data_IF_104808651604
#
_entry.id   IF_104808651604
#
_cell.length_a   1.000
_cell.length_b   1.000
_cell.length_c   1.000
_cell.angle_alpha   90.00
_cell.angle_beta   90.00
_cell.angle_gamma   90.00
#
_symmetry.space_group_name_H-M   'P 1'
#
loop_
_entity.id
_entity.type
_entity.pdbx_description
1 polymer ?
#
# COMPACT_ATOMS: atom_id res chain seq x y z
N UNK A 1 16.63 7.40 -19.93
CA UNK A 1 15.48 7.43 -20.26
C UNK A 1 14.65 6.60 -18.70
N UNK A 2 13.87 7.44 -18.21
CA UNK A 2 12.81 6.87 -17.16
C UNK A 2 11.94 5.76 -17.56
N UNK A 3 12.68 4.58 -16.96
CA UNK A 3 11.91 3.16 -17.02
C UNK A 3 10.04 3.31 -16.65
N UNK A 4 9.82 4.17 -15.93
CA UNK A 4 8.67 4.00 -15.48
C UNK A 4 7.68 4.97 -16.34
N UNK A 5 8.08 5.47 -17.69
CA UNK A 5 7.62 6.15 -18.81
C UNK A 5 7.35 5.28 -19.43
N UNK A 6 7.22 3.96 -19.72
CA UNK A 6 7.49 3.48 -21.80
C UNK A 6 7.81 2.00 -21.29
N UNK A 7 7.19 0.68 -20.20
CA UNK A 7 7.17 -0.40 -20.00
C UNK A 7 5.56 -0.95 -20.91
N UNK A 8 5.65 -1.60 -22.02
CA UNK A 8 4.42 -2.06 -22.27
C UNK A 8 4.53 -3.52 -22.17
N UNK A 9 3.86 -3.18 -20.52
CA UNK A 9 3.08 -4.81 -20.08
C UNK A 9 2.47 -5.53 -21.05
N UNK A 10 1.94 -6.20 -21.96
CA UNK A 10 1.09 -6.55 -22.10
C UNK A 10 -0.23 -6.69 -21.49
N UNK A 11 -1.16 -6.47 -21.72
CA UNK A 11 -2.37 -6.51 -21.00
C UNK A 11 -2.82 -7.76 -20.78
N UNK A 12 -2.67 -8.41 -19.67
CA UNK A 12 -3.70 -9.97 -19.26
C UNK A 12 -5.02 -10.01 -19.89
N UNK A 13 -5.37 -10.87 -20.93
CA UNK A 13 -6.92 -10.91 -20.78
C UNK A 13 -7.48 -11.49 -19.61
N UNK A 14 -8.13 -11.00 -19.18
CA UNK A 14 -9.14 -10.76 -17.66
C UNK A 14 -10.17 -11.82 -18.24
N UNK A 15 -10.39 -11.49 -19.48
CA UNK A 15 -11.75 -12.94 -19.71
C UNK A 15 -12.03 -13.78 -19.99
N UNK A 16 -10.93 -14.63 -19.35
CA UNK A 16 -10.72 -16.16 -19.45
C UNK A 16 -11.32 -16.12 -17.52
N UNK A 17 -11.51 -15.48 -17.14
CA UNK A 17 -12.07 -15.19 -15.18
C UNK A 17 -13.95 -15.03 -15.35
N UNK A 18 -14.19 -16.20 -15.51
CA UNK A 18 -15.98 -15.94 -15.42
C UNK A 18 -17.03 -14.78 -14.79
N UNK A 19 -17.35 -14.30 -15.29
CA UNK A 19 -18.34 -13.01 -15.36
C UNK A 19 -19.16 -13.46 -13.97
N UNK A 20 -19.75 -14.58 -12.95
CA UNK A 20 -20.26 -15.15 -12.49
C UNK A 20 -20.74 -14.22 -11.01
N UNK A 21 -19.60 -13.75 -10.39
CA UNK A 21 -19.97 -13.26 -9.35
C UNK A 21 -18.62 -12.08 -9.23
N UNK A 22 -19.02 -10.65 -8.46
CA UNK A 22 -18.40 -9.93 -8.65
C UNK A 22 -17.38 -10.07 -6.78
N UNK A 23 -16.99 -11.20 -6.91
CA UNK A 23 -16.04 -11.66 -5.57
C UNK A 23 -14.54 -11.15 -6.09
N UNK A 24 -14.07 -10.89 -5.38
CA UNK A 24 -12.43 -10.41 -5.64
C UNK A 24 -11.64 -11.79 -5.36
N UNK A 25 -10.76 -11.99 -6.06
CA UNK A 25 -9.91 -12.75 -6.32
C UNK A 25 -8.77 -12.79 -5.61
N UNK A 26 -8.33 -14.08 -5.26
CA UNK A 26 -6.90 -13.69 -3.91
C UNK A 26 -6.11 -14.74 -4.69
N UNK A 27 -4.91 -14.77 -4.62
CA UNK A 27 -3.82 -15.44 -5.48
C UNK A 27 -2.64 -15.28 -5.12
N UNK A 28 -1.57 -15.64 -4.50
CA UNK A 28 -0.31 -15.98 -4.36
C UNK A 28 0.80 -15.56 -5.66
N UNK A 29 1.59 -14.28 -4.88
CA UNK A 29 2.04 -13.70 -5.94
C UNK A 29 3.72 -13.69 -5.24
N UNK A 30 4.56 -14.49 -5.82
CA UNK A 30 5.81 -14.89 -5.48
C UNK A 30 6.59 -13.46 -6.29
N UNK A 31 7.48 -12.48 -5.16
CA UNK A 31 7.85 -11.79 -5.35
C UNK A 31 9.75 -11.65 -5.07
N UNK A 32 10.48 -11.74 -6.25
CA UNK A 32 11.85 -12.32 -6.33
C UNK A 32 12.80 -10.44 -6.64
N UNK A 33 13.83 -10.12 -6.18
CA UNK A 33 14.87 -9.10 -6.56
C UNK A 33 15.90 -9.61 -6.78
N UNK A 34 16.17 -9.36 -8.17
CA UNK A 34 17.89 -9.42 -8.96
C UNK A 34 17.76 -11.14 -8.58
N UNK A 35 17.25 -11.68 -8.50
CA UNK A 35 16.98 -13.29 -8.42
C UNK A 35 16.85 -14.09 -7.20
N UNK A 36 16.88 -13.03 -6.13
CA UNK A 36 16.82 -13.53 -4.67
C UNK A 36 15.23 -13.26 -4.23
N UNK A 37 14.76 -14.73 -3.88
CA UNK A 37 13.32 -14.94 -3.26
C UNK A 37 13.23 -13.91 -2.32
N UNK A 38 11.98 -12.71 -2.25
CA UNK A 38 12.26 -11.91 -0.98
C UNK A 38 10.48 -12.27 -0.23
N UNK A 39 9.11 -12.44 -1.03
CA UNK A 39 8.45 -12.49 -0.27
C UNK A 39 7.68 -13.33 -1.26
N UNK A 40 6.55 -14.21 -0.65
CA UNK A 40 5.44 -14.23 -1.27
C UNK A 40 3.89 -13.47 -0.36
N UNK A 41 3.11 -12.89 -1.28
CA UNK A 41 1.88 -12.09 -0.74
C UNK A 41 0.83 -12.55 -1.42
N UNK A 42 -0.43 -12.31 -0.84
CA UNK A 42 -1.69 -13.18 -0.85
C UNK A 42 -2.60 -11.41 -1.30
N UNK A 43 -3.03 -11.37 -2.79
CA UNK A 43 -3.65 -10.34 -3.10
C UNK A 43 -4.36 -10.50 -4.43
N UNK A 44 -5.29 -9.52 -4.44
CA UNK A 44 -5.90 -9.10 -5.71
C UNK A 44 -5.01 -8.74 -7.47
N UNK A 45 -5.44 -9.87 -8.39
CA UNK A 45 -4.28 -9.90 -9.11
C UNK A 45 -4.44 -8.57 -10.15
N UNK A 46 -4.89 -7.44 -10.14
CA UNK A 46 -5.18 -6.43 -10.45
C UNK A 46 -3.87 -5.39 -10.33
N UNK A 47 -3.77 -4.52 -11.35
CA UNK A 47 -2.57 -3.17 -11.34
C UNK A 47 -0.88 -4.19 -10.20
N UNK A 48 -1.04 -5.19 -11.12
CA UNK A 48 0.31 -5.93 -10.38
C UNK A 48 1.93 -5.26 -10.33
N UNK A 49 1.98 -4.73 -11.30
CA UNK A 49 2.80 -3.40 -11.36
C UNK A 49 2.67 -2.11 -10.47
N UNK A 50 1.67 -1.60 -10.62
CA UNK A 50 1.76 -0.50 -9.38
C UNK A 50 1.71 -0.78 -8.13
N UNK A 51 1.59 -2.27 -7.42
CA UNK A 51 1.39 -2.82 -6.30
C UNK A 51 2.98 -3.19 -6.49
N UNK A 52 3.96 -3.38 -7.63
CA UNK A 52 5.52 -4.01 -7.29
C UNK A 52 5.89 -2.61 -7.01
N UNK A 53 5.61 -1.59 -7.78
CA UNK A 53 6.77 -0.58 -7.51
C UNK A 53 6.28 0.15 -6.10
N UNK A 54 5.38 0.10 -5.40
CA UNK A 54 5.00 0.28 -4.46
C UNK A 54 5.28 0.01 -3.28
N UNK A 55 4.71 -1.79 -3.63
CA UNK A 55 5.81 -2.48 -2.19
C UNK A 55 7.08 -2.13 -1.98
N UNK A 56 7.87 -2.13 -3.22
CA UNK A 56 9.40 -2.30 -2.95
C UNK A 56 10.07 -0.79 -2.71
N UNK A 57 9.09 0.36 -2.69
CA UNK A 57 9.28 1.61 -2.17
C UNK A 57 9.31 1.39 -0.73
N UNK A 58 7.98 0.99 -0.30
CA UNK A 58 7.70 1.42 0.80
C UNK A 58 8.79 0.30 1.87
N UNK A 59 8.61 -1.39 1.07
CA UNK A 59 9.76 -2.30 1.59
C UNK A 59 11.49 -1.31 1.75
N UNK A 60 11.66 -0.19 1.63
CA UNK A 60 12.71 0.24 1.23
C UNK A 60 13.85 -0.52 0.42
N UNK A 61 12.91 -1.59 -0.40
CA UNK A 61 14.30 -2.03 -1.64
C UNK A 61 14.41 -1.20 -2.59
N UNK A 62 13.72 -0.10 -2.95
CA UNK A 62 14.37 1.15 -3.42
C UNK A 62 13.88 2.82 -2.80
N UNK A 63 14.22 3.58 -3.32
CA UNK A 63 14.49 4.81 -2.64
C UNK A 63 13.38 5.63 -3.75
N UNK A 64 13.69 5.30 -4.84
CA UNK A 64 12.78 6.26 -6.46
C UNK A 64 12.34 5.14 -7.10
N UNK A 65 11.86 5.44 -7.63
CA UNK A 65 11.08 4.78 -9.42
C UNK A 65 12.30 4.54 -10.41
N UNK A 66 13.26 5.48 -9.83
CA UNK A 66 14.42 5.39 -10.87
C UNK A 66 15.75 4.20 -10.78
N UNK A 67 15.41 3.73 -9.44
CA UNK A 67 15.95 2.66 -8.65
C UNK A 67 15.51 1.51 -9.73
N UNK A 68 14.54 1.47 -10.21
CA UNK A 68 14.07 0.04 -10.93
C UNK A 68 15.00 0.31 -12.23
N UNK A 69 15.23 -1.02 -12.72
CA UNK A 69 15.62 -1.26 -13.98
C UNK A 69 14.39 -1.87 -15.25
N UNK A 70 14.02 -3.08 -14.26
CA UNK A 70 12.64 -4.21 -14.84
C UNK A 70 12.08 -4.65 -14.03
N UNK A 71 11.11 -4.78 -14.00
CA UNK A 71 9.70 -5.60 -13.60
C UNK A 71 9.17 -6.45 -14.53
N UNK A 72 9.53 -8.01 -14.44
CA UNK A 72 9.28 -8.99 -14.95
C UNK A 72 7.58 -9.91 -14.55
N UNK A 73 6.33 -9.05 -14.74
CA UNK A 73 5.38 -10.37 -14.43
C UNK A 73 4.60 -11.73 -15.00
N UNK A 74 5.09 -12.87 -14.82
CA UNK A 74 5.32 -14.18 -15.62
C UNK A 74 3.63 -14.86 -14.86
N UNK A 75 2.70 -15.15 -15.56
CA UNK A 75 1.78 -16.68 -14.66
C UNK A 75 2.56 -17.56 -14.74
N UNK A 76 2.11 -17.98 -13.35
CA UNK A 76 2.10 -19.49 -12.77
C UNK A 76 0.95 -20.07 -12.41
N UNK A 77 1.37 -21.46 -12.38
CA UNK A 77 0.20 -21.87 -11.53
C UNK A 77 0.54 -23.03 -10.44
N UNK A 78 0.40 -22.94 -9.55
CA UNK A 78 0.82 -23.69 -7.89
C UNK A 78 0.05 -25.09 -7.97
N UNK A 79 0.45 -26.48 -8.04
CA UNK A 79 -0.30 -27.37 -8.09
C UNK A 79 -0.80 -28.01 -6.50
N UNK A 80 -1.98 -27.92 -6.28
CA UNK A 80 -2.18 -28.05 -5.06
C UNK A 80 -3.10 -29.79 -4.67
N UNK A 81 -2.25 -31.41 -4.51
CA UNK A 81 -2.48 -32.55 -4.20
C UNK A 81 -3.78 -32.23 -3.91
N UNK A 82 -5.13 -32.93 -4.49
CA UNK A 82 -6.31 -33.22 -3.64
C UNK A 82 -7.06 -34.59 -4.36
N UNK A 83 -6.37 -35.79 -3.22
CA UNK A 83 -6.45 -36.89 -3.64
C UNK A 83 -6.11 -37.24 -4.80
N UNK A 84 -6.72 -37.52 -5.63
CA UNK A 84 -6.07 -38.41 -6.91
C UNK A 84 -6.18 -37.27 -7.98
N UNK A 85 -6.47 -35.94 -7.85
CA UNK A 85 -6.51 -34.81 -8.49
C UNK A 85 -5.46 -34.39 -8.20
N UNK A 86 -5.12 -32.89 -9.16
CA UNK A 86 -4.81 -31.59 -8.89
C UNK A 86 -5.29 -30.19 -9.15
N UNK A 87 -5.20 -29.69 -7.80
CA UNK A 87 -6.12 -28.36 -8.42
C UNK A 87 -5.05 -27.30 -8.85
N UNK A 88 -5.25 -26.46 -9.92
CA UNK A 88 -4.30 -25.80 -10.39
C UNK A 88 -4.66 -24.26 -9.62
N UNK A 89 -4.06 -23.72 -8.63
CA UNK A 89 -4.01 -22.53 -8.08
C UNK A 89 -3.39 -21.09 -9.04
N UNK A 90 -4.34 -20.34 -9.84
CA UNK A 90 -3.62 -19.06 -9.91
C UNK A 90 -2.31 -18.43 -9.68
N UNK A 91 -1.39 -18.36 -9.73
CA UNK A 91 -0.64 -17.00 -9.27
C UNK A 91 0.49 -16.62 -10.03
N UNK A 92 1.05 -15.73 -9.87
CA UNK A 92 2.11 -15.07 -10.82
C UNK A 92 3.92 -14.56 -9.92
N UNK A 93 4.91 -14.95 -10.78
CA UNK A 93 6.46 -14.74 -10.33
C UNK A 93 6.51 -13.45 -10.55
N UNK A 94 6.51 -12.23 -10.12
CA UNK A 94 7.12 -11.00 -10.28
C UNK A 94 8.53 -11.16 -9.88
N UNK A 95 9.60 -10.71 -11.28
CA UNK A 95 10.76 -10.54 -10.74
C UNK A 95 10.68 -9.00 -11.15
N UNK A 96 12.08 -8.44 -10.22
CA UNK A 96 12.82 -6.94 -9.89
C UNK A 96 13.76 -6.93 -10.36
N UNK A 97 14.09 -5.95 -11.32
CA UNK A 97 15.78 -5.53 -11.12
C UNK A 97 15.94 -4.54 -10.90
N UNK A 98 16.76 -4.18 -9.86
CA UNK A 98 17.22 -2.54 -9.38
C UNK A 98 18.49 -2.66 -9.47
N UNK A 99 19.00 -1.35 -9.78
CA UNK A 99 20.28 -0.89 -9.66
C UNK A 99 21.06 -1.58 -8.66
N UNK A 100 22.61 -1.59 -8.80
CA UNK A 100 23.67 -2.22 -7.99
C UNK A 100 24.00 -1.45 -7.01
N UNK A 101 23.99 -0.68 -6.78
CA UNK A 101 23.74 0.77 -5.79
C UNK A 101 22.62 -0.19 -4.65
N UNK A 102 21.27 -0.26 -5.25
CA UNK A 102 20.11 -0.74 -4.37
C UNK A 102 20.56 -1.91 -3.64
N UNK A 103 20.62 -3.01 -4.99
CA UNK A 103 20.45 -4.24 -4.64
C UNK A 103 21.98 -4.69 -3.63
N UNK A 104 23.34 -3.47 -3.50
CA UNK A 104 24.25 -3.69 -2.54
C UNK A 104 23.76 -3.67 -1.11
N UNK A 105 22.77 -2.60 -0.81
CA UNK A 105 22.25 -2.06 0.15
C UNK A 105 21.04 -3.52 0.76
N UNK A 106 20.20 -3.89 -0.67
CA UNK A 106 19.09 -4.85 -0.20
C UNK A 106 20.13 -5.83 0.63
N UNK A 107 20.83 -6.60 -0.24
CA UNK A 107 21.19 -7.73 0.33
C UNK A 107 21.94 -7.19 1.97
N UNK A 108 23.02 -6.46 2.17
CA UNK A 108 23.14 -6.49 3.39
C UNK A 108 22.08 -5.95 4.32
N UNK A 109 20.27 -6.61 3.85
CA UNK A 109 19.11 -6.20 5.25
C UNK A 109 18.25 -7.34 4.58
N UNK A 110 18.45 -7.76 3.84
CA UNK A 110 17.88 -9.12 3.44
C UNK A 110 18.21 -10.13 4.39
N UNK A 111 19.56 -10.44 4.64
CA UNK A 111 20.28 -11.21 5.10
C UNK A 111 19.50 -11.54 6.86
N UNK A 112 19.29 -10.68 7.41
CA UNK A 112 18.03 -10.16 8.79
C UNK A 112 17.15 -10.39 8.54
N UNK A 113 16.19 -10.74 7.69
CA UNK A 113 14.76 -10.79 7.40
C UNK A 113 14.24 -12.08 7.19
N UNK A 114 14.85 -13.01 7.08
CA UNK A 114 14.49 -14.65 6.91
C UNK A 114 13.59 -14.79 7.62
N UNK A 115 11.64 -14.72 7.30
CA UNK A 115 10.30 -14.89 7.84
C UNK A 115 9.34 -14.31 7.80
N UNK A 116 9.36 -13.10 6.86
CA UNK A 116 8.07 -12.34 6.54
C UNK A 116 6.53 -12.78 6.46
N UNK A 117 5.98 -12.20 7.39
CA UNK A 117 4.57 -12.53 7.02
C UNK A 117 3.80 -11.09 6.63
N UNK A 118 2.90 -10.81 5.89
CA UNK A 118 2.50 -9.42 4.98
C UNK A 118 2.17 -8.54 5.86
N UNK A 119 2.41 -8.35 7.21
CA UNK A 119 2.33 -7.12 7.85
C UNK A 119 3.79 -6.49 8.28
N UNK A 120 4.63 -6.73 7.81
CA UNK A 120 6.47 -6.19 7.56
C UNK A 120 6.98 -6.59 8.80
N UNK A 121 6.30 -6.69 10.23
CA UNK A 121 6.83 -6.86 11.69
C UNK A 121 7.30 -8.25 12.12
N UNK A 122 6.47 -9.44 11.32
CA UNK A 122 7.10 -10.87 11.73
C UNK A 122 8.36 -11.02 11.41
N UNK A 123 9.33 -11.09 11.55
CA UNK A 123 10.68 -11.45 11.69
C UNK A 123 11.80 -10.82 12.10
N UNK A 124 11.30 -9.01 12.61
CA UNK A 124 11.81 -7.95 12.97
C UNK A 124 12.89 -8.84 14.40
N UNK A 125 13.90 -9.07 14.79
CA UNK A 125 14.77 -9.46 15.68
C UNK A 125 14.35 -8.40 17.32
N UNK A 126 14.57 -7.17 16.60
CA UNK A 126 14.57 -5.83 17.66
C UNK A 126 13.32 -5.05 17.72
N UNK A 127 12.78 -4.93 18.50
CA UNK A 127 11.68 -3.93 18.70
C UNK A 127 12.05 -2.58 17.92
N UNK A 128 12.93 -2.03 18.58
CA UNK A 128 13.45 -0.90 17.46
C UNK A 128 13.88 -0.17 15.97
N UNK A 129 13.89 -1.94 15.39
CA UNK A 129 13.48 -2.19 14.16
C UNK A 129 12.27 -2.27 13.46
N UNK A 130 11.65 -2.63 14.45
CA UNK A 130 9.85 -2.62 14.02
C UNK A 130 9.29 -1.33 13.49
N UNK A 131 9.32 0.14 14.16
CA UNK A 131 9.26 1.12 13.73
C UNK A 131 10.58 1.69 13.55
N UNK A 132 10.65 1.72 11.69
CA UNK A 132 11.29 3.05 11.07
C UNK A 132 11.48 4.53 11.56
N UNK A 133 12.70 5.02 11.42
CA UNK A 133 12.70 6.37 11.40
C UNK A 133 12.60 7.22 10.14
N UNK A 134 11.34 7.44 10.19
CA UNK A 134 10.83 8.26 8.66
C UNK A 134 11.74 9.90 9.15
N UNK A 135 11.30 10.44 8.39
CA UNK A 135 11.75 12.20 7.99
C UNK A 135 10.09 12.09 8.07
N UNK A 136 10.09 13.58 9.03
CA UNK A 136 8.85 14.20 9.06
C UNK A 136 8.70 14.79 7.74
N UNK A 137 7.01 14.65 7.59
CA UNK A 137 6.58 15.75 6.33
C UNK A 137 6.76 17.02 6.53
N UNK A 138 6.46 18.21 5.79
CA UNK A 138 5.98 19.51 6.15
C UNK A 138 4.50 19.70 6.06
N UNK A 139 4.26 20.45 7.25
CA UNK A 139 2.47 20.26 7.60
C UNK A 139 2.45 21.03 6.47
N UNK A 140 0.92 20.60 5.91
CA UNK A 140 0.29 20.93 4.65
C UNK A 140 -1.12 21.22 5.50
N UNK A 141 -1.90 21.98 4.74
CA UNK A 141 -3.62 22.17 5.67
C UNK A 141 -3.81 21.22 4.59
N UNK A 142 -5.58 20.61 4.91
CA UNK A 142 -6.08 19.97 3.99
C UNK A 142 -7.08 20.52 3.37
N UNK A 143 -6.71 20.73 1.84
CA UNK A 143 -7.58 21.34 1.14
C UNK A 143 -9.16 21.06 1.30
N UNK A 144 -9.88 21.83 1.74
CA UNK A 144 -11.24 21.67 1.68
C UNK A 144 -12.32 20.80 0.56
N UNK A 145 -12.13 21.35 -0.34
CA UNK A 145 -12.46 20.55 -1.91
C UNK A 145 -12.18 19.15 -1.85
N UNK A 146 -11.03 18.45 -1.21
CA UNK A 146 -10.88 17.18 -1.37
C UNK A 146 -11.31 16.36 0.03
N UNK A 147 -12.63 17.44 0.96
CA UNK A 147 -13.20 16.88 2.31
C UNK A 147 -14.89 16.37 1.64
N UNK A 148 -15.04 16.98 0.29
CA UNK A 148 -16.28 16.66 -0.26
C UNK A 148 -16.61 15.62 -0.69
N UNK A 149 -17.75 15.13 0.05
CA UNK A 149 -18.50 13.42 -0.51
C UNK A 149 -17.76 12.84 -0.76
N UNK A 150 -16.60 12.68 0.10
CA UNK A 150 -15.76 11.31 -0.01
C UNK A 150 -15.89 10.01 0.18
N UNK A 151 -17.59 9.55 0.80
CA UNK A 151 -17.72 8.01 1.09
C UNK A 151 -18.40 8.10 -1.25
N UNK A 152 -18.99 8.80 -0.90
CA UNK A 152 -19.29 8.74 -2.77
C UNK A 152 -18.64 8.73 -3.59
N UNK A 153 -17.04 9.08 -3.95
CA UNK A 153 -16.12 9.58 -4.30
C UNK A 153 -15.45 7.61 -4.30
N UNK A 154 -15.63 7.22 -3.42
CA UNK A 154 -14.75 6.01 -3.32
C UNK A 154 -15.95 5.27 -3.78
N UNK A 155 -17.25 5.11 -3.18
CA UNK A 155 -18.17 4.06 -3.86
C UNK A 155 -18.19 3.82 -5.21
N UNK A 156 -17.83 5.02 -5.51
CA UNK A 156 -18.50 5.41 -7.14
C UNK A 156 -17.15 4.53 -7.79
N UNK A 157 -15.64 4.39 -7.48
CA UNK A 157 -14.76 3.93 -8.25
C UNK A 157 -14.60 2.62 -7.89
N UNK A 158 -15.27 2.16 -6.80
CA UNK A 158 -15.31 0.54 -6.19
C UNK A 158 -15.94 -0.01 -7.68
N UNK A 159 -15.53 -1.34 -7.96
CA UNK A 159 -15.90 -2.21 -8.83
C UNK A 159 -16.05 -3.43 -8.09
N UNK A 160 -15.24 -3.85 -7.62
CA UNK A 160 -15.21 -5.30 -6.56
C UNK A 160 -15.87 -5.56 -5.33
N UNK A 161 -16.00 -6.03 -5.47
CA UNK A 161 -17.09 -6.74 -3.70
C UNK A 161 -16.17 -7.05 -2.29
N UNK A 162 -15.75 -6.68 -1.08
CA UNK A 162 -15.08 -7.49 -0.17
C UNK A 162 -13.63 -7.08 -0.61
N UNK A 163 -13.48 -6.14 -0.92
CA UNK A 163 -11.89 -5.77 -1.09
C UNK A 163 -11.50 -4.03 -0.28
N UNK A 164 -10.89 -3.78 -0.07
CA UNK A 164 -10.13 -2.66 0.29
C UNK A 164 -10.02 -1.61 -0.95
N UNK A 165 -10.27 -0.23 -0.66
CA UNK A 165 -9.75 0.56 -2.13
C UNK A 165 -8.89 1.72 -1.38
N UNK A 166 -7.90 2.44 -1.94
CA UNK A 166 -7.86 3.27 -2.10
C UNK A 166 -7.77 4.42 -3.06
N UNK A 167 -7.88 5.45 -2.90
CA UNK A 167 -8.57 6.39 -4.04
C UNK A 167 -7.40 7.73 -3.57
N UNK A 168 -6.30 8.27 -4.25
CA UNK A 168 -5.94 9.25 -4.52
C UNK A 168 -6.73 10.78 -5.20
N UNK A 169 -6.18 11.51 -4.34
CA UNK A 169 -7.02 12.91 -4.64
C UNK A 169 -6.09 14.18 -4.72
N UNK A 170 -6.44 14.37 -5.86
CA UNK A 170 -5.59 16.05 -6.08
C UNK A 170 -5.52 17.02 -5.19
N UNK A 171 -4.93 18.12 -4.57
CA UNK A 171 -4.95 19.20 -4.11
C UNK A 171 -6.54 20.05 -4.23
N UNK A 172 -6.85 19.62 -5.77
CA UNK A 172 -7.91 20.24 -5.89
C UNK A 172 -9.52 19.46 -5.31
N UNK A 173 -8.96 18.14 -5.36
CA UNK A 173 -10.41 16.86 -4.74
C UNK A 173 -10.67 16.05 -6.06
N UNK A 174 -10.01 16.35 -7.23
CA UNK A 174 -9.88 15.95 -8.41
C UNK A 174 -9.64 13.69 -8.22
N UNK A 175 -10.30 13.31 -8.98
CA UNK A 175 -10.23 11.42 -8.67
C UNK A 175 -8.80 11.52 -9.65
N UNK A 176 -7.37 11.03 -9.01
CA UNK A 176 -6.36 10.53 -9.84
C UNK A 176 -6.54 9.47 -10.14
N UNK A 177 -6.70 8.07 -9.15
CA UNK A 177 -6.73 6.96 -9.17
C UNK A 177 -7.53 6.27 -7.66
N UNK A 178 -8.32 4.68 -8.34
CA UNK A 178 -8.89 4.19 -7.25
C UNK A 178 -7.82 2.53 -7.69
N UNK A 179 -6.98 2.40 -6.39
CA UNK A 179 -7.21 1.01 -6.46
C UNK A 179 -7.41 0.09 -5.49
N UNK A 180 -8.06 -1.09 -6.16
CA UNK A 180 -8.67 -2.18 -5.05
C UNK A 180 -7.79 -3.31 -4.60
N UNK A 181 -7.65 -3.79 -3.63
CA UNK A 181 -6.59 -5.29 -3.20
C UNK A 181 -7.77 -6.00 -1.82
N UNK A 182 -7.89 -6.84 -1.89
CA UNK A 182 -8.38 -7.64 -0.61
C UNK A 182 -7.24 -7.65 0.61
N UNK A 183 -6.05 -7.00 0.19
CA UNK A 183 -5.07 -6.50 1.61
C UNK A 183 -5.40 -4.73 1.58
N UNK A 184 -5.59 -4.25 2.91
CA UNK A 184 -5.62 -2.77 3.05
C UNK A 184 -4.24 -2.26 2.73
N UNK A 185 -2.88 -2.75 2.74
CA UNK A 185 -1.52 -2.39 2.46
C UNK A 185 -1.48 -2.41 1.05
N UNK A 186 -1.87 -3.85 0.62
CA UNK A 186 -1.42 -3.90 -0.76
C UNK A 186 -2.52 -2.39 -1.91
N UNK A 187 -3.90 -2.15 -1.55
CA UNK A 187 -4.36 -1.16 -2.02
C UNK A 187 -3.83 0.07 -1.83
N UNK A 188 -2.91 0.08 -0.95
CA UNK A 188 -2.42 1.80 -0.74
C UNK A 188 -1.08 1.36 -1.22
N UNK A 189 -0.16 0.36 -1.44
CA UNK A 189 0.93 0.49 -2.32
C UNK A 189 0.74 0.34 -3.55
N UNK A 190 0.00 -0.14 -4.35
CA UNK A 190 -0.95 0.05 -5.87
C UNK A 190 -0.85 1.83 -6.20
N UNK A 191 -1.79 2.18 -4.77
CA UNK A 191 -1.93 3.66 -5.19
C UNK A 191 -0.50 3.97 -4.99
N UNK A 192 0.10 3.82 -4.32
CA UNK A 192 1.65 4.97 -3.78
C UNK A 192 2.32 4.89 -5.25
N UNK A 193 2.05 3.57 -5.77
CA UNK A 193 3.11 2.49 -7.24
C UNK A 193 2.56 3.71 -8.20
N UNK A 194 0.81 3.75 -7.99
CA UNK A 194 0.99 4.52 -9.46
C UNK A 194 1.31 5.99 -9.49
N UNK A 195 1.31 6.65 -8.20
CA UNK A 195 1.96 7.97 -7.85
C UNK A 195 3.67 8.43 -8.44
N UNK A 196 4.20 7.28 -7.59
CA UNK A 196 5.76 6.90 -8.36
C UNK A 196 5.99 7.12 -9.84
N UNK A 197 4.98 6.31 -10.42
CA UNK A 197 5.41 5.92 -11.14
C UNK A 197 5.28 6.92 -12.35
N UNK A 198 4.19 7.91 -11.86
CA UNK A 198 3.82 8.99 -12.52
C UNK A 198 4.08 10.18 -12.37
N UNK A 199 5.18 10.16 -11.26
CA UNK A 199 5.60 11.22 -10.94
C UNK A 199 4.95 12.06 -10.14
N UNK A 200 4.18 11.85 -9.67
CA UNK A 200 3.57 12.75 -9.14
C UNK A 200 3.37 12.81 -7.53
N UNK A 201 3.95 14.47 -7.37
CA UNK A 201 4.55 14.36 -6.01
C UNK A 201 3.11 14.29 -4.69
N UNK A 202 2.93 13.61 -3.93
CA UNK A 202 2.16 13.80 -2.97
C UNK A 202 1.83 14.75 -1.72
N UNK A 203 2.83 15.66 -2.24
CA UNK A 203 2.43 16.93 -1.25
C UNK A 203 1.27 17.65 -1.07
N UNK A 204 0.39 18.20 -0.45
CA UNK A 204 -0.88 18.65 -0.62
C UNK A 204 -2.18 17.05 -1.43
N UNK A 205 -1.90 15.96 -1.75
CA UNK A 205 -3.08 15.07 -1.95
C UNK A 205 -3.13 14.43 -0.92
N UNK A 206 -4.33 13.53 -1.20
CA UNK A 206 -4.80 13.05 0.09
C UNK A 206 -4.97 12.12 -0.72
N UNK A 207 -5.15 10.60 0.46
CA UNK A 207 -5.45 8.81 0.22
C UNK A 207 -6.67 9.08 0.78
N UNK A 208 -8.07 8.30 0.09
CA UNK A 208 -8.99 8.06 0.83
C UNK A 208 -8.98 6.45 0.96
N UNK A 209 -9.11 6.31 2.26
CA UNK A 209 -9.13 4.04 2.24
C UNK A 209 -10.39 4.01 2.96
N UNK A 210 -10.96 2.55 2.39
CA UNK A 210 -12.13 2.16 2.84
C UNK A 210 -12.34 1.39 4.04
N UNK A 211 -10.67 1.22 4.69
CA UNK A 211 -9.92 0.23 5.96
C UNK A 211 -10.20 1.08 6.75
N UNK A 212 -9.75 0.00 8.21
CA UNK A 212 -8.74 1.20 9.01
C UNK A 212 -7.38 1.34 9.22
N UNK A 213 -7.11 2.69 9.72
CA UNK A 213 -5.53 2.85 10.09
C UNK A 213 -4.87 2.37 11.07
N UNK A 214 -3.83 1.51 10.55
CA UNK A 214 -2.87 1.28 11.12
C UNK A 214 -1.42 1.74 11.25
N UNK A 215 -0.46 1.37 12.20
CA UNK A 215 0.69 1.89 11.79
C UNK A 215 1.50 1.69 10.75
N UNK A 216 1.46 0.80 10.39
CA UNK A 216 1.75 0.43 8.85
C UNK A 216 1.40 1.49 7.41
N UNK A 217 0.33 1.50 7.53
CA UNK A 217 -0.09 2.40 6.91
C UNK A 217 0.26 3.87 7.14
N UNK A 218 0.39 4.35 8.28
CA UNK A 218 1.16 5.62 8.40
C UNK A 218 2.45 5.76 8.13
N UNK A 219 3.13 4.80 8.20
CA UNK A 219 4.35 4.31 7.97
C UNK A 219 4.91 4.75 6.25
N UNK A 220 3.79 3.86 5.55
CA UNK A 220 4.22 4.20 3.98
C UNK A 220 3.53 5.50 3.06
N UNK A 221 2.41 6.05 4.15
CA UNK A 221 1.85 7.47 3.72
C UNK A 221 2.80 8.56 3.76
N UNK A 222 3.52 8.25 5.23
CA UNK A 222 5.04 9.35 5.54
C UNK A 222 6.45 9.18 4.76
N UNK A 223 6.73 7.87 4.42
CA UNK A 223 7.37 7.36 3.31
C UNK A 223 7.53 8.17 2.36
N UNK A 224 5.99 7.98 1.56
CA UNK A 224 5.95 8.13 0.48
C UNK A 224 5.51 10.30 0.15
N UNK A 225 6.05 10.81 1.06
CA UNK A 225 5.36 11.98 1.34
C UNK A 225 4.14 12.43 1.08
N UNK A 226 3.10 11.74 1.39
CA UNK A 226 1.92 12.03 1.56
C UNK A 226 1.23 12.86 2.57
N UNK A 227 0.88 13.61 2.71
CA UNK A 227 0.10 15.29 2.99
C UNK A 227 -0.98 14.55 3.81
N UNK A 228 -1.71 13.72 2.86
CA UNK A 228 -3.07 13.29 4.32
C UNK A 228 -3.91 12.16 4.21
N UNK A 229 -4.03 11.58 4.92
CA UNK A 229 -4.18 10.09 5.01
C UNK A 229 -6.02 9.75 5.67
N UNK A 230 -6.87 9.71 4.87
CA UNK A 230 -8.35 9.95 5.04
C UNK A 230 -8.73 8.17 5.15
N UNK A 231 -9.59 7.61 6.41
CA UNK A 231 -10.35 6.27 6.88
C UNK A 231 -11.76 6.74 7.00
N UNK A 232 -12.30 5.53 6.03
CA UNK A 232 -13.60 5.21 6.87
C UNK A 232 -14.04 4.57 7.62
N UNK A 233 -12.86 4.15 8.72
CA UNK A 233 -12.86 3.51 10.11
C UNK A 233 -12.33 4.41 11.41
N UNK A 234 -12.21 3.86 12.34
CA UNK A 234 -11.03 4.01 13.23
C UNK A 234 -10.06 3.98 13.50
N UNK A 235 -8.78 4.69 13.33
CA UNK A 235 -7.30 4.40 13.33
C UNK A 235 -7.21 3.87 15.40
N UNK A 236 -6.44 3.55 15.01
CA UNK A 236 -5.47 3.03 16.13
C UNK A 236 -4.97 3.88 16.56
N UNK A 237 -4.95 3.79 18.02
CA UNK A 237 -4.31 4.93 18.88
C UNK A 237 -2.88 5.20 18.86
N UNK A 238 -2.30 3.84 18.34
CA UNK A 238 -0.49 4.66 17.85
C UNK A 238 -0.67 4.93 16.11
N UNK A 239 -1.21 4.89 15.69
CA UNK A 239 -1.35 5.30 14.37
C UNK A 239 -1.96 6.71 14.55
N UNK A 240 -2.74 7.21 15.24
CA UNK A 240 -2.73 8.87 15.68
C UNK A 240 -1.53 9.50 16.25
N UNK A 241 -1.02 8.80 17.05
CA UNK A 241 0.21 9.29 17.76
C UNK A 241 1.37 9.37 16.86
N UNK A 242 1.59 8.52 15.65
CA UNK A 242 2.41 8.36 15.28
C UNK A 242 2.24 8.99 14.03
N UNK A 243 1.08 9.49 13.03
CA UNK A 243 0.74 10.58 12.11
C UNK A 243 0.87 11.79 12.67
N UNK A 244 0.34 11.79 13.64
CA UNK A 244 1.07 13.73 14.86
C UNK A 244 2.38 13.38 15.05
N UNK A 245 3.45 12.93 15.16
CA UNK A 245 4.93 13.15 15.23
C UNK A 245 5.22 12.89 13.96
N UNK A 246 4.85 12.53 12.87
CA UNK A 246 5.47 12.92 11.22
C UNK A 246 4.71 14.09 10.45
N UNK A 247 3.94 14.45 10.98
CA UNK A 247 2.94 15.84 10.75
C UNK A 247 1.78 15.38 9.63
N UNK A 248 1.68 14.10 9.56
CA UNK A 248 0.76 13.58 8.41
C UNK A 248 -0.53 13.93 9.10
N UNK A 249 -1.62 14.71 8.23
CA UNK A 249 -2.83 14.81 8.48
C UNK A 249 -3.53 13.36 8.64
N UNK A 250 -4.20 13.32 9.53
CA UNK A 250 -5.26 11.50 9.39
C UNK A 250 -6.39 12.49 10.19
N UNK A 251 -7.85 11.72 9.21
CA UNK A 251 -8.67 12.34 9.00
C UNK A 251 -9.81 10.81 8.94
N UNK A 252 -10.84 10.60 10.05
CA UNK A 252 -11.55 9.79 9.82
C UNK A 252 -13.08 10.09 9.41
N UNK A 253 -13.17 9.73 8.62
CA UNK A 253 -14.94 9.64 8.03
C UNK A 253 -15.81 8.69 8.70
N UNK A 254 -16.99 9.27 10.11
CA UNK A 254 -18.16 8.40 10.32
C UNK A 254 -18.64 7.83 9.52
N UNK A 255 -19.49 6.84 10.36
CA UNK A 255 -20.77 6.78 9.80
C UNK A 255 -21.90 7.36 9.25
N UNK A 256 -21.59 8.60 9.91
CA UNK A 256 -22.65 9.58 9.86
C UNK A 256 -22.28 10.56 8.45
N UNK A 257 -21.47 10.29 8.22
CA UNK A 257 -20.57 11.08 7.15
C UNK A 257 -19.61 12.32 7.85
N UNK A 258 -19.74 12.48 8.94
CA UNK A 258 -18.74 13.61 9.66
C UNK A 258 -17.08 13.29 9.74
N UNK A 259 -16.77 14.79 9.36
CA UNK A 259 -15.27 14.01 9.44
C UNK A 259 -14.66 14.00 10.85
N UNK A 260 -13.97 13.14 11.42
CA UNK A 260 -12.93 13.34 12.45
C UNK A 260 -11.59 13.60 12.66
N UNK A 261 -10.62 14.75 12.86
CA UNK A 261 -9.26 15.10 12.87
C UNK A 261 -8.82 14.49 14.11
N UNK A 262 -7.59 14.26 14.34
CA UNK A 262 -6.98 13.50 15.43
C UNK A 262 -5.68 14.50 15.53
N UNK A 263 -6.02 15.69 16.12
CA UNK A 263 -4.91 16.22 16.70
C UNK A 263 -4.71 15.73 17.94
N UNK A 264 -2.99 15.41 17.96
CA UNK A 264 -2.76 14.81 19.23
C UNK A 264 -2.20 15.72 20.25
N UNK A 265 -3.05 15.47 21.85
CA UNK A 265 -2.48 16.14 22.95
C UNK A 265 -1.90 15.45 23.62
N UNK A 266 -0.49 15.61 24.41
CA UNK A 266 0.04 15.13 25.22
C UNK A 266 -0.64 14.59 26.51
N UNK A 267 -1.46 15.25 26.66
CA UNK A 267 -2.29 15.17 27.99
C UNK A 267 -3.80 14.44 27.75
N UNK A 268 -3.54 13.66 26.80
CA UNK A 268 -4.64 12.74 26.42
C UNK A 268 -4.00 11.29 26.68
N UNK A 269 -2.62 10.93 26.99
CA UNK A 269 -2.02 9.93 27.07
C UNK A 269 -2.37 9.10 28.13
N UNK A 270 -2.93 9.59 29.23
CA UNK A 270 -2.89 10.05 31.01
C UNK A 270 -4.23 9.65 31.21
N UNK A 271 -5.23 10.05 30.76
CA UNK A 271 -7.28 9.83 31.22
C UNK A 271 -6.98 8.49 31.22
N UNK A 272 -7.01 7.79 29.65
CA UNK A 272 -7.73 6.09 29.43
C UNK A 272 -7.05 4.69 30.35
N UNK A 273 -5.90 5.28 30.90
CA UNK A 273 -5.04 4.25 31.28
C UNK A 273 -4.95 4.35 33.12
N UNK A 274 -5.64 5.43 33.75
CA UNK A 274 -6.25 5.59 35.07
C UNK A 274 -7.53 5.18 35.79
N UNK A 275 -8.33 5.11 34.73
CA UNK A 275 -9.82 4.84 34.84
C UNK A 275 -10.00 2.92 34.84
N UNK A 276 -8.45 2.05 35.02
CA UNK A 276 -9.02 0.74 35.65
C UNK A 276 -8.54 0.14 36.67
#
# INVERSE_FOLDING_TARGET
MDFCQNSPIASLDMSQFSTATALAQEIPIAISVNGISHAVMMLTPIDLEYFTIGFTFSEGIIDHCSDLREITITPHAVEIPQGEHHFQLPSYKVEVEISPRQFTRYKKHHSFRQGLTGCGLCGTTALDTAIPHLRSLTPCPVPHQQLHNLPNKLLSQQTLKGVHAALLLSPDGEIMTCHEDIGRHNALDKTLGFALKHAIPLTGYSVVMSSRCSVELIQKAVKAGLSTLIHMSSPSLLATQMAHHYHLNLIQITRQGELKTFPYSPHDELKDFIDE
#
